data_IF_513663936176
#
_entry.id   IF_513663936176
#
_cell.length_a   1.000
_cell.length_b   1.000
_cell.length_c   1.000
_cell.angle_alpha   90.00
_cell.angle_beta   90.00
_cell.angle_gamma   90.00
#
_symmetry.space_group_name_H-M   'P 1'
#
loop_
_entity.id
_entity.type
_entity.pdbx_description
1 polymer ?
#
# COMPACT_ATOMS: atom_id res chain seq x y z
N UNK A 1 -1.98 15.32 14.01
CA UNK A 1 -1.44 14.22 14.83
C UNK A 1 -1.20 12.72 13.90
N UNK A 2 -2.16 12.25 13.12
CA UNK A 2 -1.71 11.35 12.90
C UNK A 2 -1.53 11.06 11.15
N UNK A 3 -1.70 12.59 10.77
CA UNK A 3 -1.40 12.66 9.34
C UNK A 3 0.03 12.53 8.93
N UNK A 4 1.13 12.89 9.75
CA UNK A 4 2.41 12.12 9.26
C UNK A 4 2.52 10.70 8.98
N UNK A 5 1.83 9.88 10.23
CA UNK A 5 1.94 8.57 9.85
C UNK A 5 1.14 7.99 8.93
N UNK A 6 0.36 8.35 8.61
CA UNK A 6 -0.68 8.19 7.35
C UNK A 6 -0.17 8.61 6.12
N UNK A 7 0.27 9.86 6.16
CA UNK A 7 1.03 10.24 4.57
C UNK A 7 2.71 9.26 4.60
N UNK A 8 3.40 8.16 5.58
CA UNK A 8 4.59 7.71 5.37
C UNK A 8 3.73 6.36 5.21
N UNK A 9 2.83 5.98 5.61
CA UNK A 9 2.44 4.45 5.68
C UNK A 9 1.88 4.99 3.69
N UNK A 10 0.96 6.29 2.98
CA UNK A 10 0.72 6.27 1.73
C UNK A 10 1.67 6.32 0.98
N UNK A 11 2.79 6.60 1.31
CA UNK A 11 4.28 6.98 0.59
C UNK A 11 4.60 5.31 0.18
N UNK A 12 4.88 4.20 1.56
CA UNK A 12 5.09 3.09 1.31
C UNK A 12 4.00 2.30 0.19
N UNK A 13 2.97 2.61 0.37
CA UNK A 13 2.15 1.99 -0.72
C UNK A 13 2.06 2.43 -2.17
N UNK A 14 2.59 3.58 -2.13
CA UNK A 14 3.04 4.18 -3.31
C UNK A 14 4.48 3.59 -3.91
N UNK A 15 5.26 3.30 -3.17
CA UNK A 15 6.70 2.37 -3.84
C UNK A 15 5.86 1.39 -4.08
N UNK A 16 5.41 0.52 -3.00
CA UNK A 16 4.21 -1.40 -3.13
C UNK A 16 4.05 -1.29 -4.89
N UNK A 17 3.19 -0.06 -4.88
CA UNK A 17 2.53 0.10 -5.98
C UNK A 17 3.56 0.52 -7.42
N UNK A 18 4.38 0.78 -7.57
CA UNK A 18 4.96 1.12 -8.21
C UNK A 18 5.66 0.17 -8.48
N UNK A 19 6.51 -1.25 -7.36
CA UNK A 19 6.72 -2.12 -7.80
C UNK A 19 6.25 -3.22 -8.77
N UNK A 20 4.49 -3.14 -8.54
CA UNK A 20 3.65 -4.16 -8.96
C UNK A 20 3.76 -3.46 -10.28
N UNK A 21 3.83 -2.24 -10.73
CA UNK A 21 3.77 -1.64 -12.26
C UNK A 21 4.85 -2.22 -12.64
N UNK A 22 6.07 -2.22 -11.98
CA UNK A 22 7.32 -1.90 -13.17
C UNK A 22 7.48 -3.52 -13.56
N UNK A 23 6.93 -4.39 -12.05
CA UNK A 23 6.63 -5.86 -12.51
C UNK A 23 5.60 -6.18 -13.41
N UNK A 24 4.78 -5.84 -13.17
CA UNK A 24 3.52 -6.03 -14.49
C UNK A 24 3.98 -5.90 -15.59
N UNK A 25 4.63 -4.89 -16.33
CA UNK A 25 5.72 -4.36 -17.46
C UNK A 25 6.79 -5.64 -17.72
N UNK A 26 7.62 -6.01 -17.05
CA UNK A 26 7.97 -7.29 -17.14
C UNK A 26 7.13 -8.29 -17.58
N UNK A 27 6.04 -8.76 -16.69
CA UNK A 27 5.23 -9.63 -17.02
C UNK A 27 4.45 -9.98 -18.90
N UNK A 28 4.41 -8.55 -19.07
CA UNK A 28 4.23 -8.13 -20.18
C UNK A 28 5.13 -8.86 -21.10
N UNK A 29 6.38 -8.45 -21.18
CA UNK A 29 7.36 -9.01 -21.75
C UNK A 29 7.24 -9.99 -22.00
N UNK A 30 6.86 -10.57 -20.85
CA UNK A 30 6.70 -12.68 -20.82
C UNK A 30 6.00 -13.21 -21.93
N UNK A 31 4.55 -12.54 -21.85
CA UNK A 31 4.24 -12.73 -23.09
C UNK A 31 4.23 -12.56 -24.12
N UNK A 32 5.51 -11.79 -24.64
CA UNK A 32 5.97 -11.07 -25.78
C UNK A 32 6.90 -12.60 -26.41
N UNK A 33 7.41 -13.19 -24.77
CA UNK A 33 8.67 -14.21 -24.57
C UNK A 33 8.27 -15.48 -24.10
N UNK A 34 7.39 -16.24 -24.60
CA UNK A 34 7.09 -17.44 -23.74
C UNK A 34 7.94 -18.11 -22.82
N UNK A 35 8.97 -18.59 -23.40
CA UNK A 35 9.65 -19.41 -22.80
C UNK A 35 10.98 -18.48 -21.69
N UNK A 36 10.39 -17.51 -21.10
CA UNK A 36 10.91 -16.87 -20.05
C UNK A 36 10.06 -16.52 -18.78
N UNK A 37 9.50 -17.84 -17.85
CA UNK A 37 8.77 -17.61 -17.28
C UNK A 37 9.66 -16.29 -15.84
N UNK A 38 8.28 -15.44 -15.09
CA UNK A 38 8.25 -14.74 -13.97
C UNK A 38 9.08 -15.38 -13.42
N UNK A 39 10.36 -14.86 -12.66
CA UNK A 39 11.41 -15.09 -11.78
C UNK A 39 10.49 -16.05 -10.05
N UNK A 40 11.18 -16.62 -9.84
CA UNK A 40 10.27 -16.48 -8.71
C UNK A 40 10.78 -15.58 -7.43
N UNK A 41 12.03 -14.62 -7.20
CA UNK A 41 11.95 -13.36 -6.79
C UNK A 41 11.19 -12.65 -6.86
N UNK A 42 10.78 -12.27 -8.25
CA UNK A 42 9.41 -11.47 -8.48
C UNK A 42 8.16 -11.89 -8.29
N UNK A 43 8.35 -12.78 -8.54
CA UNK A 43 6.86 -13.66 -7.53
C UNK A 43 6.44 -13.52 -6.15
N UNK A 44 7.51 -13.75 -5.73
CA UNK A 44 7.89 -13.43 -3.87
C UNK A 44 7.76 -11.95 -4.00
N UNK A 45 8.55 -11.06 -4.37
CA UNK A 45 8.45 -9.43 -4.40
C UNK A 45 7.32 -9.05 -4.33
N UNK A 46 6.76 -9.87 -5.41
CA UNK A 46 4.84 -9.08 -6.02
C UNK A 46 3.86 -9.55 -4.52
N UNK A 47 4.10 -10.52 -4.31
CA UNK A 47 3.23 -11.21 -2.80
C UNK A 47 3.39 -10.35 -2.09
N UNK A 48 4.42 -9.97 -1.52
CA UNK A 48 4.56 -9.47 -0.55
C UNK A 48 4.24 -8.23 -0.59
N UNK A 49 4.61 -7.36 -1.45
CA UNK A 49 4.10 -6.18 -2.19
C UNK A 49 2.61 -5.88 -1.86
N UNK A 50 1.72 -7.12 -2.30
CA UNK A 50 0.71 -6.74 -2.39
C UNK A 50 -0.16 -7.58 -0.50
N UNK A 51 0.99 -8.05 0.22
CA UNK A 51 0.35 -8.26 1.72
C UNK A 51 0.61 -7.00 2.34
N UNK A 52 1.67 -6.34 1.68
CA UNK A 52 2.20 -4.93 2.64
C UNK A 52 1.00 -4.00 2.50
N UNK A 53 0.56 -4.01 1.18
CA UNK A 53 -0.29 -2.74 0.99
C UNK A 53 -1.43 -3.10 1.99
N UNK A 54 -2.05 -4.28 1.63
CA UNK A 54 -3.01 -4.29 2.18
C UNK A 54 -3.42 -4.23 4.04
N UNK A 55 -1.70 -4.66 4.24
CA UNK A 55 -1.47 -4.13 5.75
C UNK A 55 -1.77 -2.71 5.92
N UNK A 56 -1.08 -2.44 5.13
CA UNK A 56 -0.93 -0.69 5.36
C UNK A 56 -2.28 0.33 4.82
N UNK A 57 -2.75 -0.57 4.60
CA UNK A 57 -4.30 0.39 4.04
C UNK A 57 -5.44 0.22 5.49
N UNK A 58 -5.20 -1.08 6.08
CA UNK A 58 -5.65 -1.82 7.22
C UNK A 58 -5.06 -0.42 7.62
N UNK A 59 -3.99 0.09 8.61
CA UNK A 59 -3.27 0.55 9.58
C UNK A 59 -4.10 1.88 9.24
N UNK A 60 -4.19 2.38 7.99
CA UNK A 60 -4.97 3.72 7.38
C UNK A 60 -5.56 3.56 7.75
N UNK A 61 -6.86 2.92 7.63
CA UNK A 61 -8.58 3.15 8.07
C UNK A 61 -8.15 2.96 9.11
N UNK A 62 -7.92 2.42 10.35
CA UNK A 62 -7.82 2.73 11.76
C UNK A 62 -7.17 3.75 12.70
N UNK A 63 -6.14 4.46 11.63
CA UNK A 63 -5.60 5.72 12.08
C UNK A 63 -6.26 6.83 11.55
N UNK A 64 -6.97 6.63 10.64
CA UNK A 64 -8.23 7.66 10.32
C UNK A 64 -9.57 7.84 10.87
N UNK A 65 -9.31 6.78 11.53
CA UNK A 65 -10.94 6.21 12.12
C UNK A 65 -10.46 6.94 13.74
N UNK A 66 -9.02 6.65 14.43
CA UNK A 66 -8.84 7.07 15.47
C UNK A 66 -9.07 8.61 15.12
N UNK A 67 -8.69 9.28 14.46
CA UNK A 67 -8.13 10.96 13.45
C UNK A 67 -9.88 11.29 14.24
N UNK A 68 -10.81 11.13 13.55
CA UNK A 68 -12.07 10.96 13.51
C UNK A 68 -12.98 11.22 15.01
N UNK A 69 -12.30 10.09 15.31
CA UNK A 69 -13.12 10.38 16.85
C UNK A 69 -12.51 11.08 17.51
N UNK A 70 -10.98 11.42 17.18
CA UNK A 70 -10.34 12.46 17.90
C UNK A 70 -11.30 14.08 18.10
N UNK A 71 -10.85 13.92 16.57
CA UNK A 71 -12.43 15.34 16.32
C UNK A 71 -13.06 15.59 17.02
N UNK A 72 -13.85 14.53 16.39
CA UNK A 72 -15.74 14.53 17.42
C UNK A 72 -15.94 15.16 18.74
N UNK A 73 -14.37 14.62 19.79
CA UNK A 73 -14.39 14.80 20.89
C UNK A 73 -13.91 16.32 21.21
N UNK A 74 -13.72 17.00 20.52
CA UNK A 74 -12.94 17.73 19.85
C UNK A 74 -14.46 18.86 20.27
N UNK A 75 -14.50 18.47 19.28
CA UNK A 75 -16.26 19.01 18.82
C UNK A 75 -17.06 19.29 19.34
N UNK A 76 -17.34 17.99 20.41
CA UNK A 76 -17.90 18.13 21.84
C UNK A 76 -17.43 18.97 22.32
N UNK A 77 -16.18 18.93 22.58
CA UNK A 77 -16.12 20.02 23.82
C UNK A 77 -15.96 21.63 23.68
N UNK A 78 -16.05 21.74 22.65
CA UNK A 78 -16.66 23.28 21.85
C UNK A 78 -18.17 23.67 22.00
N UNK A 79 -18.78 22.80 22.66
CA UNK A 79 -20.26 23.16 22.42
C UNK A 79 -20.25 23.01 23.68
#
# INVERSE_FOLDING_TARGET
MYKEEINKKYQKIHEFRSLLNRTDYAGHRQNDEPNKPMSEEIKAARINAREQINTLESEIADLELLEQEYLKTIDGIEL
#
